data_IF_804621914012
#
_entry.id   IF_804621914012
#
_cell.length_a   1.000
_cell.length_b   1.000
_cell.length_c   1.000
_cell.angle_alpha   90.00
_cell.angle_beta   90.00
_cell.angle_gamma   90.00
#
_symmetry.space_group_name_H-M   'P 1'
#
loop_
_entity.id
_entity.type
_entity.pdbx_description
1 polymer ?
#
# COMPACT_ATOMS: atom_id res chain seq x y z
N UNK A 1 5.73 20.39 -16.49
CA UNK A 1 7.14 19.28 -16.68
C UNK A 1 8.08 19.84 -15.73
N UNK A 2 7.63 18.57 -14.27
CA UNK A 2 9.18 18.88 -13.24
C UNK A 2 10.27 18.76 -13.96
N UNK A 3 10.83 18.85 -14.44
CA UNK A 3 12.60 19.22 -14.71
C UNK A 3 13.12 17.93 -13.38
N UNK A 4 13.89 17.01 -14.54
CA UNK A 4 14.90 16.25 -13.41
C UNK A 4 13.88 14.84 -12.90
N UNK A 5 12.77 14.20 -13.05
CA UNK A 5 12.01 13.25 -12.71
C UNK A 5 12.10 12.07 -13.18
N UNK A 6 13.39 10.75 -12.20
CA UNK A 6 13.76 9.89 -13.17
C UNK A 6 12.92 8.62 -12.89
N UNK A 7 11.90 8.57 -11.83
CA UNK A 7 11.34 7.46 -11.48
C UNK A 7 9.47 8.48 -11.01
N UNK A 8 8.44 7.91 -12.25
CA UNK A 8 7.00 8.70 -11.68
C UNK A 8 6.42 7.20 -12.05
N UNK A 9 5.53 7.10 -10.85
CA UNK A 9 4.46 6.02 -9.92
C UNK A 9 3.16 7.01 -9.84
N UNK A 10 2.34 6.61 -10.56
CA UNK A 10 0.64 6.98 -10.31
C UNK A 10 -0.04 5.70 -10.14
N UNK A 11 -0.42 5.92 -8.41
CA UNK A 11 -1.23 5.74 -7.59
C UNK A 11 -2.42 6.22 -6.89
N UNK A 12 -3.25 6.14 -5.96
CA UNK A 12 -3.94 6.72 -5.39
C UNK A 12 -4.92 5.94 -4.60
N UNK A 13 -5.73 6.20 -3.74
CA UNK A 13 -6.02 7.80 -2.94
C UNK A 13 -4.24 7.89 -2.36
N UNK A 14 -4.39 8.98 -1.99
CA UNK A 14 -3.29 10.03 -0.69
C UNK A 14 -3.81 9.49 0.02
N UNK A 15 -3.05 8.89 0.83
CA UNK A 15 -3.42 8.41 2.57
C UNK A 15 -3.38 9.28 3.61
N UNK A 16 -2.03 10.20 3.75
CA UNK A 16 -1.75 10.95 4.58
C UNK A 16 -0.89 12.19 3.41
N UNK A 17 -1.42 13.17 3.98
CA UNK A 17 -0.73 14.81 3.72
C UNK A 17 -0.18 15.20 4.59
N UNK A 18 0.82 15.94 4.39
CA UNK A 18 1.53 16.94 5.74
C UNK A 18 1.07 16.04 6.76
N UNK A 19 1.34 15.00 7.14
CA UNK A 19 1.20 14.32 8.17
C UNK A 19 -0.09 13.65 8.64
N UNK A 20 -1.40 14.48 7.97
CA UNK A 20 -2.71 14.54 8.36
C UNK A 20 -3.22 13.38 7.38
N UNK A 21 -4.41 12.25 8.13
CA UNK A 21 -4.70 11.68 7.38
C UNK A 21 -5.87 12.34 6.34
N UNK A 22 -5.82 11.97 4.80
CA UNK A 22 -6.28 12.85 3.69
C UNK A 22 -7.56 11.45 3.20
N UNK A 23 -7.39 10.70 3.49
CA UNK A 23 -8.62 9.69 3.08
C UNK A 23 -9.82 9.75 3.51
N UNK A 24 -11.24 10.21 3.71
CA UNK A 24 -12.49 10.41 3.93
C UNK A 24 -13.12 9.20 3.66
N UNK A 25 -14.08 8.40 4.60
CA UNK A 25 -14.81 7.54 4.02
C UNK A 25 -16.22 7.98 3.57
N UNK A 26 -16.30 8.89 3.13
CA UNK A 26 -17.46 9.38 1.89
C UNK A 26 -16.96 9.60 0.35
N UNK A 27 -15.71 9.77 0.13
CA UNK A 27 -14.80 9.82 -1.12
C UNK A 27 -14.53 8.62 -1.58
N UNK A 28 -14.41 7.03 -1.22
CA UNK A 28 -14.24 5.77 -1.98
C UNK A 28 -15.39 5.19 -2.54
N UNK A 29 -14.79 4.70 -3.33
CA UNK A 29 -15.95 3.77 -4.20
C UNK A 29 -16.18 2.95 -3.24
N UNK A 30 -17.18 1.72 -3.56
CA UNK A 30 -17.52 1.22 -2.59
C UNK A 30 -16.34 -0.12 -2.42
N UNK A 31 -15.27 -0.32 -3.48
CA UNK A 31 -14.43 -1.58 -3.18
C UNK A 31 -12.97 -0.93 -2.26
N UNK A 32 -12.74 0.58 -2.34
CA UNK A 32 -12.21 1.55 -1.59
C UNK A 32 -12.62 1.09 0.32
N UNK A 33 -13.96 1.18 0.50
CA UNK A 33 -14.26 1.26 2.11
C UNK A 33 -14.62 -0.41 2.23
N UNK A 34 -14.17 -1.38 1.38
CA UNK A 34 -14.52 -3.10 1.88
C UNK A 34 -12.35 -3.51 2.63
N UNK A 35 -12.35 -3.94 3.95
CA UNK A 35 -11.09 -4.37 3.51
C UNK A 35 -10.49 -5.32 2.92
N UNK A 36 -9.44 -5.25 2.34
CA UNK A 36 -8.54 -6.07 1.22
C UNK A 36 -7.54 -6.07 1.91
N UNK A 37 -6.38 -6.63 0.99
CA UNK A 37 -4.98 -6.50 1.11
C UNK A 37 -4.72 -5.38 0.78
N UNK A 38 -3.94 -4.55 1.57
CA UNK A 38 -3.05 -3.74 0.51
C UNK A 38 -1.61 -3.13 0.58
N UNK A 39 -1.00 -2.49 -0.23
CA UNK A 39 0.20 -2.11 -0.22
C UNK A 39 0.56 -0.28 -0.08
N UNK A 40 0.86 -0.04 0.81
CA UNK A 40 1.44 1.65 0.48
C UNK A 40 3.09 2.22 0.42
N UNK A 41 2.90 2.99 0.51
CA UNK A 41 4.40 3.82 0.57
C UNK A 41 4.62 5.25 1.24
N UNK A 42 5.16 5.66 1.99
CA UNK A 42 5.29 6.89 2.94
C UNK A 42 6.41 6.96 2.82
N UNK A 43 6.80 8.76 3.25
CA UNK A 43 8.00 9.22 3.57
C UNK A 43 7.55 9.81 5.32
N UNK A 44 8.47 9.76 5.87
CA UNK A 44 8.80 10.36 7.45
C UNK A 44 9.43 11.40 6.74
N UNK A 45 10.55 11.69 6.23
CA UNK A 45 11.31 12.58 6.01
C UNK A 45 12.15 12.45 4.67
N UNK A 46 12.89 13.24 4.27
CA UNK A 46 14.16 13.43 2.54
C UNK A 46 14.80 12.14 2.95
N UNK A 47 14.64 11.02 1.85
CA UNK A 47 15.05 9.56 1.57
C UNK A 47 14.48 8.75 2.42
N UNK A 48 13.88 8.94 3.66
CA UNK A 48 13.12 7.95 4.72
C UNK A 48 12.04 7.34 3.83
N UNK A 49 11.95 6.37 3.90
CA UNK A 49 10.59 5.45 3.67
C UNK A 49 9.93 4.52 3.99
N UNK A 50 8.81 4.34 4.29
CA UNK A 50 7.88 3.29 5.03
C UNK A 50 7.35 2.88 3.79
N UNK A 51 7.55 1.30 3.84
CA UNK A 51 6.88 0.42 2.91
C UNK A 51 5.73 -0.85 3.60
N UNK A 52 4.25 -0.65 3.03
CA UNK A 52 3.53 -1.13 4.19
C UNK A 52 3.05 -2.29 3.20
N UNK A 53 3.19 -3.64 3.75
CA UNK A 53 2.15 -4.56 3.11
C UNK A 53 0.93 -5.08 3.93
N UNK A 54 -0.25 -5.13 3.69
CA UNK A 54 -1.13 -5.79 4.45
C UNK A 54 -1.89 -7.13 3.92
N UNK A 55 -1.64 -8.30 4.53
CA UNK A 55 -3.06 -9.62 4.05
C UNK A 55 -4.24 -9.29 4.50
N UNK A 56 -5.12 -10.06 3.65
CA UNK A 56 -6.50 -9.73 3.54
C UNK A 56 -7.61 -10.67 3.39
N UNK A 57 -8.30 -10.96 3.26
CA UNK A 57 -9.50 -12.53 2.51
C UNK A 57 -8.89 -13.78 2.88
N UNK A 58 -8.68 -14.03 4.02
CA UNK A 58 -7.86 -15.00 4.96
C UNK A 58 -8.86 -14.94 6.22
N UNK A 59 -8.94 -16.19 7.08
CA UNK A 59 -9.52 -15.98 8.36
C UNK A 59 -8.61 -15.32 9.81
N UNK A 60 -7.65 -15.01 8.92
CA UNK A 60 -6.43 -14.90 9.83
C UNK A 60 -6.46 -12.57 9.68
N UNK A 61 -6.83 -12.51 8.47
CA UNK A 61 -6.91 -11.24 8.30
C UNK A 61 -7.81 -11.05 7.18
N UNK A 62 -8.98 -10.26 7.50
CA UNK A 62 -9.91 -9.29 6.31
C UNK A 62 -8.93 -8.37 5.41
N UNK A 63 -8.09 -8.08 6.09
CA UNK A 63 -7.36 -6.80 5.42
C UNK A 63 -7.78 -5.50 6.20
N UNK A 64 -6.96 -4.27 5.53
CA UNK A 64 -7.10 -2.64 5.73
C UNK A 64 -8.09 -2.02 4.56
N UNK A 65 -9.32 -1.34 5.49
CA UNK A 65 -9.76 -0.19 4.55
C UNK A 65 -8.60 1.05 4.29
N UNK A 66 -8.79 1.62 3.19
CA UNK A 66 -8.14 2.81 3.23
C UNK A 66 -7.80 3.43 4.58
N UNK A 67 -8.91 3.80 5.09
CA UNK A 67 -8.84 4.49 6.30
C UNK A 67 -8.06 3.90 7.74
N UNK A 68 -8.26 2.74 7.71
CA UNK A 68 -7.13 2.00 8.66
C UNK A 68 -5.63 2.21 8.41
N UNK A 69 -5.22 1.96 6.93
CA UNK A 69 -3.65 2.16 6.31
C UNK A 69 -3.60 3.28 6.24
N UNK A 70 -4.18 4.52 5.73
CA UNK A 70 -3.63 5.77 6.30
C UNK A 70 -3.34 5.77 7.97
N UNK A 71 -4.51 5.72 8.93
CA UNK A 71 -3.82 5.28 10.24
C UNK A 71 -2.44 4.70 10.70
N UNK A 72 -2.12 3.67 9.87
CA UNK A 72 -1.05 3.06 9.97
C UNK A 72 0.26 3.59 9.81
N UNK A 73 -0.17 4.31 8.36
CA UNK A 73 0.72 5.07 7.66
C UNK A 73 1.09 6.56 8.43
N UNK A 74 0.16 7.18 9.25
CA UNK A 74 0.73 8.42 10.09
C UNK A 74 0.79 7.67 11.40
N UNK A 75 0.43 6.89 12.38
CA UNK A 75 1.26 6.12 13.26
C UNK A 75 2.85 5.96 12.73
N UNK A 76 2.70 5.38 11.91
CA UNK A 76 4.58 5.37 11.19
C UNK A 76 5.22 7.08 11.08
N UNK A 77 4.54 7.52 11.70
CA UNK A 77 5.39 9.51 10.99
C UNK A 77 5.47 10.03 9.64
N UNK A 78 4.74 9.33 9.26
CA UNK A 78 4.74 9.92 7.66
C UNK A 78 4.42 10.99 7.22
N UNK A 79 4.93 11.64 6.51
CA UNK A 79 4.31 12.99 6.19
C UNK A 79 3.58 13.50 5.13
N UNK A 80 3.68 12.42 3.84
CA UNK A 80 3.04 11.99 2.68
C UNK A 80 3.01 10.52 2.92
N UNK A 81 2.06 9.80 2.52
CA UNK A 81 2.03 8.03 2.33
C UNK A 81 0.46 8.22 0.92
N UNK A 82 0.92 7.60 -0.09
CA UNK A 82 -0.34 6.43 -0.68
C UNK A 82 -0.41 5.29 -0.82
N UNK A 83 -1.39 5.02 -1.33
CA UNK A 83 -1.58 3.84 -1.58
C UNK A 83 -1.44 3.58 -2.60
N UNK A 84 -0.61 1.61 -3.11
CA UNK A 84 -0.45 1.43 -4.21
C UNK A 84 -1.55 0.14 -4.60
N UNK A 85 -1.23 -0.42 -5.68
CA UNK A 85 -1.70 -1.62 -6.12
C UNK A 85 -1.79 -2.65 -4.60
N UNK A 86 -3.35 -3.22 -4.77
CA UNK A 86 -3.97 -3.88 -3.14
C UNK A 86 -4.26 -5.24 -3.71
N UNK A 87 -5.09 -5.38 -2.87
CA UNK A 87 -5.95 -7.21 -3.41
C UNK A 87 -4.35 -8.50 -3.45
N UNK A 88 -5.06 -8.71 -4.66
CA UNK A 88 -4.24 -9.82 -5.08
C UNK A 88 -3.03 -9.46 -5.76
N UNK A 89 -2.49 -8.35 -5.84
CA UNK A 89 -1.03 -8.07 -6.37
C UNK A 89 -0.61 -7.64 -4.85
N UNK A 90 -1.17 -7.59 -3.39
CA UNK A 90 -0.37 -7.06 -2.45
C UNK A 90 0.39 -8.07 -2.16
N UNK A 91 2.11 -7.83 -2.21
CA UNK A 91 3.29 -8.72 -1.88
C UNK A 91 4.20 -8.15 -2.02
N UNK A 92 5.14 -8.30 -0.52
CA UNK A 92 6.12 -7.54 -0.06
C UNK A 92 6.94 -9.02 -0.03
N UNK A 93 8.36 -8.90 -1.13
CA UNK A 93 9.28 -9.38 -1.17
C UNK A 93 10.29 -8.83 -0.34
N UNK A 94 11.13 -9.69 0.82
CA UNK A 94 11.99 -8.92 1.24
C UNK A 94 13.12 -10.09 1.70
N UNK A 95 14.85 -9.95 1.19
CA UNK A 95 15.84 -10.65 1.37
C UNK A 95 15.27 -11.94 1.16
N UNK A 96 15.08 -12.46 -0.13
CA UNK A 96 14.69 -13.69 -0.47
C UNK A 96 13.38 -14.05 -0.54
N UNK A 97 12.84 -13.37 0.28
CA UNK A 97 11.49 -14.08 0.56
C UNK A 97 10.30 -13.47 0.22
N UNK A 98 9.44 -13.77 0.04
CA UNK A 98 7.92 -13.50 0.22
C UNK A 98 7.43 -13.37 1.62
N UNK A 99 6.69 -12.22 2.40
CA UNK A 99 7.13 -11.92 3.86
C UNK A 99 5.37 -11.78 4.39
N UNK A 100 4.77 -11.60 3.45
CA UNK A 100 3.28 -11.72 3.76
C UNK A 100 2.64 -12.99 2.68
N UNK A 101 1.10 -13.08 3.28
CA UNK A 101 0.31 -14.41 2.76
C UNK A 101 -0.53 -13.78 1.66
N UNK A 102 0.06 -13.29 -0.09
CA UNK A 102 -0.86 -12.73 -1.01
C UNK A 102 -2.15 -13.77 -1.33
N UNK A 103 -3.23 -13.10 -1.74
CA UNK A 103 -4.36 -13.62 -1.91
C UNK A 103 -4.63 -13.23 -3.26
N UNK A 104 -4.53 -14.41 -3.94
CA UNK A 104 -4.70 -14.40 -5.58
C UNK A 104 -6.76 -14.73 -5.32
N UNK A 105 -7.04 -13.79 -6.88
CA UNK A 105 -8.71 -14.06 -7.07
C UNK A 105 -9.74 -14.05 -6.06
N UNK A 106 -9.25 -13.36 -4.95
CA UNK A 106 -10.34 -13.54 -3.60
C UNK A 106 -10.39 -13.93 -2.77
N UNK A 107 -9.19 -15.58 -2.76
CA UNK A 107 -9.72 -16.81 -1.57
C UNK A 107 -8.64 -17.74 -1.39
N UNK A 108 -7.33 -17.24 -2.80
CA UNK A 108 -6.35 -18.63 -2.78
C UNK A 108 -5.33 -18.32 -2.51
N UNK A 109 -4.49 -18.80 -1.34
CA UNK A 109 -3.25 -18.29 -1.11
C UNK A 109 -2.59 -18.88 -1.79
N UNK A 110 -1.72 -17.35 -2.85
CA UNK A 110 -0.52 -17.77 -3.81
C UNK A 110 -0.45 -15.80 -4.48
N UNK A 111 1.00 -16.23 -4.83
CA UNK A 111 1.43 -14.74 -5.39
C UNK A 111 0.59 -14.77 -7.04
N UNK A 112 0.71 -13.75 -7.14
CA UNK A 112 -0.01 -12.95 -8.55
C UNK A 112 0.80 -12.23 -9.26
N UNK A 113 1.08 -12.99 -11.02
CA UNK A 113 1.96 -11.66 -11.87
C UNK A 113 1.42 -10.82 -11.39
N UNK A 114 2.27 -9.60 -11.25
CA UNK A 114 2.09 -8.42 -11.59
C UNK A 114 3.18 -7.72 -12.89
N UNK A 115 2.45 -6.34 -13.10
CA UNK A 115 3.34 -5.63 -14.47
C UNK A 115 4.77 -4.89 -13.66
N UNK A 116 4.74 -4.14 -12.85
CA UNK A 116 5.70 -3.72 -12.11
C UNK A 116 5.57 -3.92 -10.55
N UNK A 117 7.20 -3.87 -10.47
CA UNK A 117 7.14 -3.56 -9.00
C UNK A 117 7.94 -1.91 -8.56
N UNK A 118 8.24 -1.94 -7.15
CA UNK A 118 8.87 -0.62 -6.82
C UNK A 118 9.94 -1.74 -5.67
N UNK A 119 11.58 -1.52 -6.43
CA UNK A 119 12.34 -2.22 -5.84
C UNK A 119 13.47 -1.08 -5.42
N UNK A 120 13.88 -1.51 -3.77
CA UNK A 120 15.27 -0.83 -3.13
C UNK A 120 16.17 -1.62 -3.71
N UNK A 121 16.58 -1.57 -4.58
CA UNK A 121 18.17 -2.17 -4.76
C UNK A 121 19.44 -1.75 -3.81
N UNK A 122 20.60 -2.29 -3.78
CA UNK A 122 21.92 -2.04 -3.59
C UNK A 122 22.33 -0.75 -4.13
#
# INVERSE_FOLDING_TARGET
MISGVLQLFSFGPTLVDNGQISVSANQEVEQSMNSNPRTAIGMISPLHYVFVVSDGRTSESAGLSLAQLAAVMQDAGCQCAYNLDGGGSSTMWFMGDVVNNPTTNGNSISERKVSDIVYIGQ
#
